data_IF_977796146360
#
_entry.id   IF_977796146360
#
_cell.length_a   1.000
_cell.length_b   1.000
_cell.length_c   1.000
_cell.angle_alpha   90.00
_cell.angle_beta   90.00
_cell.angle_gamma   90.00
#
_symmetry.space_group_name_H-M   'P 1'
#
loop_
_entity.id
_entity.type
_entity.pdbx_description
1 polymer ?
#
# COMPACT_ATOMS: atom_id res chain seq x y z
N UNK A 1 11.57 -5.83 7.32
CA UNK A 1 10.56 -5.20 8.04
C UNK A 1 10.01 -3.74 6.96
N UNK A 2 8.56 -4.10 6.92
CA UNK A 2 8.07 -3.08 5.94
C UNK A 2 7.75 -1.97 6.63
N UNK A 3 8.70 -0.44 6.21
CA UNK A 3 8.65 0.71 7.24
C UNK A 3 7.45 1.42 6.54
N UNK A 4 7.11 2.97 7.20
CA UNK A 4 6.46 3.91 6.69
C UNK A 4 7.02 4.39 5.44
N UNK A 5 8.13 5.06 5.81
CA UNK A 5 9.21 5.33 4.52
C UNK A 5 9.27 4.35 3.13
N UNK A 6 9.23 3.17 3.85
CA UNK A 6 9.16 1.74 2.35
C UNK A 6 8.39 1.90 1.81
N UNK A 7 6.81 2.07 2.42
CA UNK A 7 5.21 2.15 1.92
C UNK A 7 5.18 3.36 1.24
N UNK A 8 5.87 4.56 1.58
CA UNK A 8 6.09 5.98 0.52
C UNK A 8 6.56 6.10 -0.67
N UNK A 9 7.65 5.17 -0.93
CA UNK A 9 8.27 5.31 -1.54
C UNK A 9 8.12 4.09 -2.30
N UNK A 10 7.64 3.28 -2.24
CA UNK A 10 7.01 2.33 -2.99
C UNK A 10 5.69 1.96 -3.83
N UNK A 11 4.54 2.97 -3.09
CA UNK A 11 3.30 3.04 -3.58
C UNK A 11 3.34 4.77 -4.31
N UNK A 12 4.59 5.61 -3.51
CA UNK A 12 4.68 6.86 -4.39
C UNK A 12 3.09 7.28 -3.73
N UNK A 13 2.89 7.11 -2.18
CA UNK A 13 1.92 7.41 -1.43
C UNK A 13 2.14 8.69 -0.02
N UNK A 14 1.20 9.15 0.14
CA UNK A 14 1.46 10.20 1.78
C UNK A 14 1.28 9.36 2.82
N UNK A 15 2.22 10.67 3.45
CA UNK A 15 2.49 9.65 5.05
C UNK A 15 1.28 9.32 5.42
N UNK A 16 -0.18 10.09 5.58
CA UNK A 16 -1.53 9.70 6.23
C UNK A 16 -1.37 8.40 5.58
N UNK A 17 -1.34 8.16 4.11
CA UNK A 17 -1.75 6.72 3.54
C UNK A 17 -1.15 5.66 3.92
N UNK A 18 0.24 5.74 4.22
CA UNK A 18 1.26 4.69 4.65
C UNK A 18 0.91 4.32 5.94
N UNK A 19 0.32 5.29 7.23
CA UNK A 19 0.18 5.47 8.34
C UNK A 19 -1.10 4.15 8.44
N UNK A 20 -2.08 4.81 7.46
CA UNK A 20 -3.26 3.47 7.63
C UNK A 20 -3.20 2.63 6.87
N UNK A 21 -2.67 2.18 6.09
CA UNK A 21 -1.65 0.59 5.76
C UNK A 21 -0.82 -0.07 6.71
N UNK A 22 -0.18 0.85 8.22
CA UNK A 22 0.46 0.02 9.47
C UNK A 22 -0.81 -0.10 10.16
N UNK A 23 -1.59 0.98 10.16
CA UNK A 23 -2.46 1.09 11.07
C UNK A 23 -3.54 -0.38 11.23
N UNK A 24 -3.70 -0.62 9.54
CA UNK A 24 -4.76 -1.65 9.47
C UNK A 24 -4.17 -3.03 9.45
N UNK A 25 -2.78 -3.44 9.47
CA UNK A 25 -1.68 -4.54 9.48
C UNK A 25 -2.06 -4.64 11.20
N UNK A 26 -2.25 -4.06 12.36
CA UNK A 26 -2.13 -4.32 13.60
C UNK A 26 -1.10 -4.80 14.23
N UNK A 27 -0.09 -4.19 13.68
CA UNK A 27 1.09 -5.10 14.01
C UNK A 27 1.79 -6.35 13.34
N UNK A 28 0.37 -7.00 12.60
CA UNK A 28 0.83 -8.29 11.85
C UNK A 28 2.21 -7.78 10.44
N UNK A 29 2.94 -8.49 10.36
CA UNK A 29 3.91 -7.85 9.63
C UNK A 29 3.26 -8.78 8.36
N UNK A 30 2.87 -10.09 8.37
CA UNK A 30 2.99 -10.76 7.22
C UNK A 30 1.42 -9.85 6.53
N UNK A 31 0.29 -9.19 7.34
CA UNK A 31 -1.07 -8.88 6.73
C UNK A 31 -0.37 -7.52 6.33
N UNK A 32 0.76 -6.75 6.75
CA UNK A 32 1.42 -5.18 6.34
C UNK A 32 2.04 -6.01 4.91
N UNK A 33 2.52 -7.24 4.93
CA UNK A 33 3.39 -7.31 3.17
C UNK A 33 2.50 -7.63 2.08
N UNK A 34 1.14 -8.15 2.87
CA UNK A 34 -0.08 -9.00 1.67
C UNK A 34 -0.51 -7.76 1.26
N UNK A 35 -1.07 -6.50 2.19
CA UNK A 35 -1.54 -5.31 2.13
C UNK A 35 -0.76 -4.61 1.13
N UNK A 36 0.45 -4.30 1.23
CA UNK A 36 1.21 -3.77 0.41
C UNK A 36 1.66 -4.40 -0.79
N UNK A 37 1.30 -5.93 -1.23
CA UNK A 37 1.68 -6.52 -2.46
C UNK A 37 0.05 -5.85 -3.28
N UNK A 38 -0.55 -6.41 -2.04
CA UNK A 38 -2.44 -5.68 -3.22
C UNK A 38 -2.46 -4.75 -3.67
N UNK A 39 -1.94 -3.54 -3.02
CA UNK A 39 -1.87 -2.00 -3.34
C UNK A 39 -1.11 -1.48 -4.63
N UNK A 40 -0.05 -1.96 -4.51
CA UNK A 40 0.95 -2.14 -5.63
C UNK A 40 0.06 -2.67 -6.64
N UNK A 41 0.02 -3.74 -6.74
CA UNK A 41 -0.63 -4.66 -8.15
C UNK A 41 -1.80 -4.05 -8.93
N UNK A 42 -2.68 -3.35 -7.30
CA UNK A 42 -4.15 -2.51 -8.17
C UNK A 42 -2.96 -1.33 -9.09
N UNK A 43 -2.02 -0.18 -8.41
CA UNK A 43 -1.97 0.69 -9.07
C UNK A 43 -1.06 0.25 -10.60
N UNK A 44 -0.78 -1.25 -10.51
CA UNK A 44 0.13 -1.42 -11.51
C UNK A 44 -0.41 -1.79 -12.98
N UNK A 45 -1.82 -2.30 -12.26
CA UNK A 45 -2.76 -2.94 -13.12
C UNK A 45 -4.07 -2.11 -13.78
N UNK A 46 -4.54 -1.40 -12.81
CA UNK A 46 -5.97 -0.40 -13.03
C UNK A 46 -5.42 0.90 -13.86
N UNK A 47 -5.90 0.40 -15.52
CA UNK A 47 -6.13 1.96 -15.87
C UNK A 47 -6.29 3.30 -15.02
N UNK A 48 -6.21 4.31 -15.96
CA UNK A 48 -6.17 5.40 -14.79
C UNK A 48 -8.09 5.82 -15.46
N UNK A 49 -8.75 5.37 -16.57
CA UNK A 49 -10.10 5.74 -16.74
C UNK A 49 -10.53 4.20 -17.22
N UNK A 50 -12.22 3.87 -17.04
CA UNK A 50 -12.88 2.93 -17.55
C UNK A 50 -13.76 3.66 -17.84
N UNK A 51 -14.28 3.30 -19.30
CA UNK A 51 -15.62 3.75 -19.71
C UNK A 51 -16.37 2.86 -19.97
N UNK A 52 -17.71 2.75 -19.35
CA UNK A 52 -18.71 1.59 -19.35
C UNK A 52 -20.12 1.99 -20.48
#
# INVERSE_FOLDING_TARGET
>A
MVTKEFLKIKLECSDMYAQKLIDEAQGDENKLYDLFIQKLAERHTRPAIVEY
#
